data_IF_969847532802
#
_entry.id   IF_969847532802
#
_cell.length_a   1.000
_cell.length_b   1.000
_cell.length_c   1.000
_cell.angle_alpha   90.00
_cell.angle_beta   90.00
_cell.angle_gamma   90.00
#
_symmetry.space_group_name_H-M   'P 1'
#
loop_
_entity.id
_entity.type
_entity.pdbx_description
1 polymer ?
#
# COMPACT_ATOMS: atom_id res chain seq x y z
N UNK A 1 -23.81 -12.34 -14.33
CA UNK A 1 -23.54 -11.68 -12.71
C UNK A 1 -22.30 -12.50 -11.58
N UNK A 2 -21.38 -12.45 -12.05
CA UNK A 2 -20.05 -13.56 -11.63
C UNK A 2 -19.38 -12.61 -10.36
N UNK A 3 -19.29 -13.52 -9.36
CA UNK A 3 -18.35 -12.99 -7.60
C UNK A 3 -17.07 -14.39 -7.78
N UNK A 4 -16.35 -12.80 -7.20
CA UNK A 4 -15.25 -13.85 -6.52
C UNK A 4 -14.71 -13.23 -5.60
N UNK A 5 -14.55 -14.18 -4.47
CA UNK A 5 -13.98 -13.85 -3.21
C UNK A 5 -12.21 -14.00 -2.97
N UNK A 6 -11.69 -12.32 -2.69
CA UNK A 6 -10.23 -12.37 -2.79
C UNK A 6 -10.12 -12.31 -0.88
N UNK A 7 -9.10 -13.46 -0.43
CA UNK A 7 -9.04 -13.38 1.08
C UNK A 7 -7.55 -12.69 0.90
N UNK A 8 -7.18 -11.99 1.55
CA UNK A 8 -5.40 -11.29 1.70
C UNK A 8 -5.22 -11.68 3.18
N UNK A 9 -4.35 -12.13 3.47
CA UNK A 9 -3.64 -12.36 4.77
C UNK A 9 -2.98 -10.92 4.98
N UNK A 10 -3.21 -10.52 5.92
CA UNK A 10 -2.47 -9.51 6.05
C UNK A 10 -1.61 -9.35 8.29
N UNK A 11 -1.03 -10.09 8.51
CA UNK A 11 -0.45 -10.13 9.57
C UNK A 11 -1.20 -11.40 9.98
N UNK A 12 -1.74 -11.76 11.38
CA UNK A 12 -2.92 -12.07 11.63
C UNK A 12 -4.32 -12.15 11.31
N UNK A 13 -4.84 -10.77 10.45
CA UNK A 13 -5.94 -10.03 9.84
C UNK A 13 -6.25 -11.09 8.59
N UNK A 14 -7.17 -11.56 8.40
CA UNK A 14 -7.83 -11.80 7.44
C UNK A 14 -8.60 -10.65 6.35
N UNK A 15 -8.56 -10.49 5.39
CA UNK A 15 -9.42 -9.60 4.59
C UNK A 15 -10.09 -10.36 3.61
N UNK A 16 -11.32 -9.87 3.46
CA UNK A 16 -12.64 -10.68 2.41
C UNK A 16 -12.69 -9.55 1.24
N UNK A 17 -12.53 -9.77 0.06
CA UNK A 17 -12.82 -8.72 -0.79
C UNK A 17 -13.51 -9.34 -2.15
N UNK A 18 -14.44 -8.79 -2.24
CA UNK A 18 -15.50 -9.35 -2.69
C UNK A 18 -15.75 -8.83 -4.33
N UNK A 19 -15.13 -9.43 -5.19
CA UNK A 19 -15.04 -8.49 -6.63
C UNK A 19 -16.22 -9.11 -7.47
N UNK A 20 -17.06 -8.23 -8.36
CA UNK A 20 -17.90 -8.66 -8.83
C UNK A 20 -18.14 -7.91 -10.78
N UNK A 21 -18.41 -8.81 -11.36
CA UNK A 21 -17.78 -8.63 -12.92
C UNK A 21 -19.39 -8.47 -13.91
N UNK A 22 -19.14 -8.75 -14.67
CA UNK A 22 -20.67 -8.62 -15.81
C UNK A 22 -20.20 -9.98 -16.20
N UNK A 23 -18.79 -10.04 -16.96
CA UNK A 23 -17.94 -10.90 -17.55
C UNK A 23 -16.56 -11.45 -16.74
N UNK A 24 -16.26 -12.73 -17.78
CA UNK A 24 -14.74 -12.84 -16.80
C UNK A 24 -13.97 -11.82 -16.66
N UNK A 25 -14.05 -11.19 -17.75
CA UNK A 25 -12.51 -10.17 -17.92
C UNK A 25 -12.90 -8.72 -17.30
N UNK A 26 -13.76 -8.86 -16.94
CA UNK A 26 -14.12 -7.89 -15.89
C UNK A 26 -13.87 -7.97 -14.30
N UNK A 27 -14.47 -9.10 -14.52
CA UNK A 27 -14.03 -9.83 -12.80
C UNK A 27 -12.61 -10.07 -12.55
N UNK A 28 -11.42 -10.47 -13.50
CA UNK A 28 -10.49 -10.76 -13.77
C UNK A 28 -9.76 -9.33 -13.75
N UNK A 29 -9.94 -8.50 -14.18
CA UNK A 29 -9.63 -7.07 -14.44
C UNK A 29 -9.54 -6.18 -12.80
N UNK A 30 -11.06 -6.37 -12.01
CA UNK A 30 -11.49 -6.29 -10.60
C UNK A 30 -10.33 -7.16 -9.78
N UNK A 31 -9.96 -8.01 -10.02
CA UNK A 31 -9.17 -8.88 -9.08
C UNK A 31 -7.56 -8.22 -9.47
N UNK A 32 -7.09 -7.75 -10.39
CA UNK A 32 -5.99 -7.02 -10.97
C UNK A 32 -5.56 -6.11 -10.30
N UNK A 33 -6.97 -5.45 -9.66
CA UNK A 33 -6.40 -3.98 -9.03
C UNK A 33 -5.89 -4.74 -7.59
N UNK A 34 -6.15 -5.54 -7.28
CA UNK A 34 -5.49 -5.86 -5.88
C UNK A 34 -4.17 -7.23 -5.95
N UNK A 35 -3.48 -5.89 -6.99
CA UNK A 35 -2.32 -6.93 -6.85
C UNK A 35 -0.66 -7.13 -6.05
N UNK A 36 -1.26 -6.81 -4.72
CA UNK A 36 -0.21 -6.79 -3.42
C UNK A 36 -0.56 -8.22 -3.00
N UNK A 37 0.71 -9.12 -2.68
CA UNK A 37 0.52 -10.17 -2.16
C UNK A 37 0.58 -9.92 -0.98
N UNK A 38 0.09 -11.24 0.06
CA UNK A 38 -0.17 -11.18 1.42
C UNK A 38 1.07 -10.86 2.37
N UNK A 39 0.97 -10.49 3.63
CA UNK A 39 1.98 -9.71 4.19
C UNK A 39 1.87 -10.15 5.63
N UNK A 40 2.81 -11.01 5.93
CA UNK A 40 2.51 -11.77 7.30
C UNK A 40 3.16 -10.98 8.56
N UNK A 41 4.31 -10.24 8.33
CA UNK A 41 4.85 -9.29 9.52
C UNK A 41 4.87 -8.24 8.91
N UNK A 42 5.52 -7.24 10.29
CA UNK A 42 6.09 -5.66 9.98
C UNK A 42 7.33 -5.91 9.46
N UNK A 43 7.67 -5.67 8.42
CA UNK A 43 9.18 -5.78 7.86
C UNK A 43 10.00 -4.67 8.84
N UNK A 44 9.93 -3.89 9.94
CA UNK A 44 10.69 -3.19 10.86
C UNK A 44 10.90 -4.21 12.45
N UNK A 45 9.40 -4.25 12.96
CA UNK A 45 10.05 -5.42 14.08
C UNK A 45 9.49 -6.38 14.16
N UNK A 46 8.93 -7.03 12.99
CA UNK A 46 8.33 -8.43 12.84
C UNK A 46 7.19 -8.74 13.42
N UNK A 47 6.10 -8.07 14.32
CA UNK A 47 5.12 -8.00 14.32
C UNK A 47 4.25 -8.43 13.56
N UNK A 48 3.08 -9.69 13.94
CA UNK A 48 2.19 -9.69 13.17
C UNK A 48 0.71 -8.83 13.31
N UNK A 49 0.81 -8.13 14.11
CA UNK A 49 -0.15 -7.00 14.35
C UNK A 49 -0.34 -6.14 13.18
N UNK A 50 -0.81 -6.60 12.30
CA UNK A 50 -0.74 -5.53 11.24
C UNK A 50 -2.77 -5.45 11.06
N UNK A 51 -2.53 -3.89 10.53
CA UNK A 51 -4.07 -3.00 10.25
C UNK A 51 -3.94 -2.38 8.62
N UNK A 52 -4.74 -2.82 7.91
CA UNK A 52 -5.21 -1.73 6.75
C UNK A 52 -5.87 -0.96 6.99
N UNK A 53 -5.39 0.24 7.06
CA UNK A 53 -5.97 1.46 7.13
C UNK A 53 -6.42 2.40 5.73
N UNK A 54 -7.59 3.22 6.05
CA UNK A 54 -7.51 4.04 4.68
C UNK A 54 -7.76 5.24 5.40
N UNK A 55 -6.92 6.68 5.01
CA UNK A 55 -6.52 7.80 5.25
C UNK A 55 -6.85 8.36 4.06
N UNK A 56 -7.65 9.73 4.65
CA UNK A 56 -7.84 11.43 3.58
C UNK A 56 -6.98 12.07 3.61
N UNK A 57 -5.90 12.65 3.00
CA UNK A 57 -5.27 13.47 3.59
C UNK A 57 -5.88 15.08 2.46
N UNK A 58 -5.53 16.26 3.39
CA UNK A 58 -5.65 16.99 2.80
C UNK A 58 -7.30 17.51 1.41
N UNK A 59 -8.38 16.68 2.62
CA UNK A 59 -9.38 16.36 1.60
C UNK A 59 -9.86 15.94 -0.17
N UNK A 60 -8.16 15.73 -0.12
CA UNK A 60 -7.81 15.74 -1.71
C UNK A 60 -6.98 13.98 -2.09
N UNK A 61 -6.62 13.46 -1.49
CA UNK A 61 -5.43 12.39 -1.59
C UNK A 61 -5.69 11.16 -0.53
N UNK A 62 -6.94 9.68 -1.40
CA UNK A 62 -6.77 8.74 -0.69
C UNK A 62 -5.64 8.15 -0.78
N UNK A 63 -5.48 7.65 0.73
CA UNK A 63 -3.96 6.62 0.48
C UNK A 63 -4.67 5.51 1.37
N UNK A 64 -4.29 4.40 1.04
CA UNK A 64 -4.39 3.08 1.27
C UNK A 64 -2.85 3.01 2.11
N UNK A 65 -2.99 2.24 3.52
CA UNK A 65 -1.10 1.69 4.22
C UNK A 65 -1.96 0.85 5.28
N UNK A 66 -0.50 -0.17 5.08
CA UNK A 66 -0.84 -1.12 6.46
C UNK A 66 -0.19 -0.87 7.78
N UNK A 67 -0.37 -0.44 8.54
CA UNK A 67 0.06 0.11 10.02
C UNK A 67 0.41 -0.97 10.52
N UNK A 68 1.29 -1.18 11.50
CA UNK A 68 1.49 -2.38 12.73
C UNK A 68 1.12 -1.46 13.84
N UNK A 69 0.68 -1.99 14.54
CA UNK A 69 -0.25 -1.64 15.65
C UNK A 69 1.29 -1.58 16.99
N UNK A 70 1.86 -2.57 16.85
CA UNK A 70 3.05 -3.02 18.08
C UNK A 70 4.75 -1.51 17.71
N UNK A 71 5.37 -0.72 16.58
CA UNK A 71 6.05 -0.42 16.28
C UNK A 71 5.46 0.75 15.61
N UNK A 72 4.15 1.29 15.29
CA UNK A 72 3.77 2.04 14.31
C UNK A 72 3.82 2.40 13.04
N UNK A 73 4.96 1.66 12.67
CA UNK A 73 5.75 2.09 11.37
C UNK A 73 3.85 1.75 10.38
N UNK A 74 4.29 2.17 8.89
CA UNK A 74 3.66 1.78 8.29
C UNK A 74 3.78 1.52 6.59
N UNK A 75 3.63 0.87 5.78
CA UNK A 75 3.53 0.82 4.66
C UNK A 75 2.83 1.09 3.65
N UNK A 76 3.28 2.36 2.66
CA UNK A 76 1.59 2.79 2.03
C UNK A 76 1.50 1.95 0.82
N UNK A 77 0.38 2.02 0.02
CA UNK A 77 0.43 1.40 -1.01
C UNK A 77 0.36 1.86 -2.05
N UNK A 78 1.12 1.97 -3.59
CA UNK A 78 1.84 2.85 -4.50
C UNK A 78 0.11 3.30 -5.23
N UNK A 79 -0.11 4.09 -6.27
CA UNK A 79 -0.82 3.66 -7.25
C UNK A 79 0.10 4.28 -8.72
N UNK A 80 -0.20 4.09 -10.17
CA UNK A 80 0.55 4.50 -10.61
C UNK A 80 -0.57 5.81 -11.41
N UNK A 81 0.39 6.94 -11.73
CA UNK A 81 0.07 7.89 -12.50
C UNK A 81 -1.13 7.84 -13.02
N UNK A 82 -0.78 6.74 -14.11
CA UNK A 82 -1.61 6.19 -15.72
C UNK A 82 -2.87 5.85 -14.86
N UNK A 83 -3.14 5.19 -14.17
CA UNK A 83 -3.96 4.17 -13.73
C UNK A 83 -4.33 4.03 -12.60
N UNK A 84 -5.36 5.19 -11.67
CA UNK A 84 -5.59 5.02 -10.34
C UNK A 84 -5.98 4.30 -9.51
N UNK A 85 -6.23 2.60 -10.21
CA UNK A 85 -7.71 1.74 -9.73
C UNK A 85 -6.48 0.45 -9.16
N UNK A 86 -5.61 0.76 -9.71
CA UNK A 86 -4.63 -0.24 -9.27
C UNK A 86 -3.74 -0.46 -7.85
N UNK A 87 -3.76 -0.93 -7.11
CA UNK A 87 -2.72 -1.07 -5.48
C UNK A 87 -2.05 -1.80 -5.91
N UNK A 88 -0.58 -1.27 -5.27
CA UNK A 88 0.58 -2.27 -4.80
C UNK A 88 1.18 -1.35 -3.54
N UNK A 89 2.03 -2.50 -3.56
CA UNK A 89 2.43 -2.52 -2.29
C UNK A 89 4.29 -1.39 -2.77
N UNK A 90 3.92 -0.69 -1.96
CA UNK A 90 5.77 0.29 -2.37
C UNK A 90 6.77 -0.49 -2.04
N UNK A 91 7.63 -0.73 -3.14
CA UNK A 91 9.02 -1.86 -2.73
C UNK A 91 10.06 -0.71 -2.28
N UNK A 92 10.53 -1.22 -1.76
CA UNK A 92 12.30 -0.03 -1.26
C UNK A 92 12.97 0.27 -2.81
N UNK A 93 13.05 1.55 -2.83
CA UNK A 93 13.79 1.57 -3.91
C UNK A 93 15.75 1.27 -3.35
N UNK A 94 15.95 0.36 -4.37
CA UNK A 94 17.49 -0.06 -4.19
C UNK A 94 17.74 -1.27 -3.23
N UNK A 95 16.47 -1.72 -2.52
CA UNK A 95 16.62 -2.50 -1.18
C UNK A 95 16.44 -3.93 -1.96
N UNK A 96 16.27 -4.65 -1.19
CA UNK A 96 16.41 -6.56 -1.97
C UNK A 96 15.20 -7.18 -2.87
N UNK A 97 15.09 -7.38 -3.86
CA UNK A 97 13.83 -7.76 -4.51
C UNK A 97 12.62 -7.97 -3.65
N UNK A 98 11.76 -7.51 -3.53
CA UNK A 98 10.44 -7.85 -3.25
C UNK A 98 10.57 -7.47 -1.38
N UNK A 99 11.20 -6.41 -0.92
CA UNK A 99 11.09 -5.85 -0.07
C UNK A 99 10.51 -4.09 0.34
N UNK A 100 9.28 -4.59 1.13
CA UNK A 100 8.42 -3.86 1.03
C UNK A 100 9.37 -1.78 2.02
N UNK A 101 8.43 -1.33 1.14
CA UNK A 101 8.97 -0.02 1.75
C UNK A 101 8.16 0.80 3.14
N UNK A 102 8.82 -0.27 4.42
CA UNK A 102 7.99 0.14 5.51
C UNK A 102 8.82 1.80 6.14
N UNK A 103 8.08 2.44 6.44
CA UNK A 103 8.39 3.50 7.12
C UNK A 103 8.21 3.52 8.38
N UNK A 104 9.30 3.86 9.32
CA UNK A 104 9.14 4.24 10.94
C UNK A 104 7.91 5.20 10.88
N UNK A 105 7.34 5.56 11.97
CA UNK A 105 6.59 6.16 12.87
C UNK A 105 7.97 6.89 13.77
N UNK A 106 7.77 8.33 12.53
CA UNK A 106 8.89 9.50 13.73
C UNK A 106 7.35 10.52 13.88
N UNK A 107 7.62 10.40 14.98
CA UNK A 107 6.35 11.34 15.77
C UNK A 107 6.24 13.15 16.04
N UNK A 108 8.00 13.11 14.95
CA UNK A 108 8.23 14.49 14.85
C UNK A 108 9.03 15.09 13.77
N UNK A 109 8.36 14.89 12.75
CA UNK A 109 8.80 15.76 10.92
C UNK A 109 8.16 16.87 10.83
N UNK A 110 8.09 18.09 11.27
CA UNK A 110 7.45 19.19 10.58
C UNK A 110 8.67 18.74 9.05
N UNK A 111 8.04 18.20 7.99
CA UNK A 111 8.33 18.52 6.67
C UNK A 111 8.43 19.75 6.16
N UNK A 112 9.74 20.37 6.56
CA UNK A 112 10.28 21.28 5.28
C UNK A 112 10.22 20.70 4.27
N UNK A 113 10.35 21.19 3.28
CA UNK A 113 10.29 20.95 1.74
C UNK A 113 10.86 20.81 1.83
N UNK A 114 11.26 19.55 0.69
CA UNK A 114 12.58 19.33 0.33
C UNK A 114 13.00 20.38 -0.84
N UNK A 115 13.92 21.27 -0.78
CA UNK A 115 14.63 21.78 -1.60
C UNK A 115 15.54 20.99 -2.84
N UNK A 116 14.40 21.84 -3.96
CA UNK A 116 15.12 21.54 -5.17
C UNK A 116 16.18 22.30 -5.89
N UNK A 117 17.13 21.09 -5.96
CA UNK A 117 18.52 21.76 -6.19
C UNK A 117 18.34 21.99 -7.88
N UNK A 118 18.37 22.95 -8.29
CA UNK A 118 18.05 23.58 -9.90
C UNK A 118 19.36 23.69 -10.48
N UNK A 119 20.02 22.70 -10.92
CA UNK A 119 21.77 22.49 -11.63
C UNK A 119 21.56 23.85 -12.50
N UNK A 120 22.38 24.97 -11.80
CA UNK A 120 22.81 26.34 -12.62
C UNK A 120 23.18 25.46 -14.16
N UNK A 121 23.27 25.84 -15.28
CA UNK A 121 23.64 25.70 -16.96
C UNK A 121 24.53 26.95 -16.95
N UNK A 122 25.81 26.93 -16.73
CA UNK A 122 26.55 27.80 -17.52
C UNK A 122 27.01 27.34 -19.20
#
# INVERSE_FOLDING_TARGET
MLEMMITKKIGNRSYHFNATGTDLHELLTEHEKLSFPDVPACGLCGSVNLRLTSRVAQDKFKYCDIKCDDCFGSVTFGRRQDDDKVYFLRKKEGGTPGQLDWVKYEPNITVAPTATTTKAKR
#
